data_IF_621966559381
#
_entry.id   IF_621966559381
#
_cell.length_a   1.000
_cell.length_b   1.000
_cell.length_c   1.000
_cell.angle_alpha   90.00
_cell.angle_beta   90.00
_cell.angle_gamma   90.00
#
_symmetry.space_group_name_H-M   'P 1'
#
loop_
_entity.id
_entity.type
_entity.pdbx_description
1 polymer ?
#
# COMPACT_ATOMS: atom_id res chain seq x y z
N UNK A 1 13.47 -15.86 -9.31
CA UNK A 1 12.33 -14.40 -9.84
C UNK A 1 11.08 -14.68 -9.67
N UNK A 2 10.52 -14.04 -9.20
CA UNK A 2 9.22 -14.09 -8.42
C UNK A 2 8.15 -12.84 -9.54
N UNK A 3 7.28 -13.26 -10.25
CA UNK A 3 6.15 -13.00 -10.91
C UNK A 3 5.37 -12.00 -10.02
N UNK A 4 5.30 -10.90 -10.65
CA UNK A 4 3.63 -9.85 -10.51
C UNK A 4 2.78 -10.84 -10.99
N UNK A 5 1.70 -10.00 -10.16
CA UNK A 5 0.00 -10.17 -10.65
C UNK A 5 0.02 -9.76 -12.38
N UNK A 6 -0.45 -10.67 -13.47
CA UNK A 6 -0.42 -10.13 -14.68
C UNK A 6 -1.82 -9.04 -14.76
N UNK A 7 -2.43 -8.67 -13.78
CA UNK A 7 -3.65 -7.82 -13.24
C UNK A 7 -3.26 -6.88 -12.71
N UNK A 8 -2.05 -6.24 -12.30
CA UNK A 8 -2.15 -5.59 -10.89
C UNK A 8 -3.42 -4.51 -10.34
N UNK A 9 -3.35 -3.83 -11.46
CA UNK A 9 -4.59 -2.74 -11.56
C UNK A 9 -5.71 -3.66 -10.52
N UNK A 10 -6.21 -4.26 -11.16
CA UNK A 10 -7.01 -5.38 -10.90
C UNK A 10 -7.17 -5.76 -9.87
N UNK A 11 -5.79 -6.16 -9.17
CA UNK A 11 -5.70 -6.90 -7.51
C UNK A 11 -5.71 -5.52 -6.71
N UNK A 12 -5.10 -4.36 -6.50
CA UNK A 12 -5.05 -3.81 -5.50
C UNK A 12 -6.67 -2.71 -5.52
N UNK A 13 -7.26 -2.64 -6.72
CA UNK A 13 -8.75 -2.55 -6.68
C UNK A 13 -9.40 -3.21 -5.95
N UNK A 14 -9.33 -4.91 -6.17
CA UNK A 14 -10.04 -5.55 -5.20
C UNK A 14 -10.02 -5.89 -3.76
N UNK A 15 -8.17 -5.33 -3.20
CA UNK A 15 -8.26 -5.35 -2.20
C UNK A 15 -9.01 -4.02 -1.19
N UNK A 16 -8.68 -2.76 -2.59
CA UNK A 16 -9.58 -1.33 -2.11
C UNK A 16 -11.04 -1.96 -1.84
N UNK A 17 -12.13 -2.73 -2.65
CA UNK A 17 -13.28 -3.42 -2.58
C UNK A 17 -13.36 -4.13 -1.24
N UNK A 18 -12.46 -4.76 -0.76
CA UNK A 18 -12.59 -6.11 0.23
C UNK A 18 -12.23 -5.42 1.45
N UNK A 19 -11.39 -4.04 2.01
CA UNK A 19 -10.98 -4.01 3.25
C UNK A 19 -11.36 -2.18 3.48
N UNK A 20 -11.31 -1.79 2.15
CA UNK A 20 -11.45 -0.77 2.40
C UNK A 20 -9.56 0.22 2.10
N UNK A 21 -9.19 -0.64 2.81
CA UNK A 21 -7.55 0.15 2.46
C UNK A 21 -7.09 0.56 1.17
N UNK A 22 -6.30 1.70 1.03
CA UNK A 22 -5.90 1.70 0.20
C UNK A 22 -4.63 1.02 -0.22
N UNK A 23 -4.33 0.22 -1.64
CA UNK A 23 -2.95 -0.65 -1.56
C UNK A 23 -1.98 0.04 -2.93
N UNK A 24 -1.31 -0.79 -2.72
CA UNK A 24 -0.07 -0.84 -3.70
C UNK A 24 0.71 -1.88 -4.24
N UNK A 25 0.93 -2.05 -5.51
CA UNK A 25 1.78 -3.24 -6.20
C UNK A 25 2.97 -2.55 -6.30
N UNK A 26 4.32 -2.93 -5.48
CA UNK A 26 5.67 -2.17 -6.38
C UNK A 26 7.11 -3.46 -6.05
N UNK A 27 7.47 -2.85 -6.96
CA UNK A 27 8.79 -3.78 -6.99
C UNK A 27 9.95 -2.84 -6.70
N UNK A 28 10.70 -3.25 -5.74
CA UNK A 28 11.72 -2.24 -5.00
C UNK A 28 13.01 -3.51 -4.76
N UNK A 29 14.17 -2.62 -5.11
CA UNK A 29 15.29 -3.43 -4.70
C UNK A 29 16.47 -2.35 -3.81
N UNK A 30 17.59 -2.83 -4.01
CA UNK A 30 18.58 -2.45 -2.73
C UNK A 30 19.28 -1.53 -3.25
N UNK A 31 18.87 -1.53 -5.01
CA UNK A 31 19.63 -0.33 -5.56
C UNK A 31 19.25 1.25 -5.67
N UNK A 32 17.99 0.75 -4.66
CA UNK A 32 17.37 2.51 -4.40
C UNK A 32 16.36 2.86 -5.78
N UNK A 33 16.07 1.33 -6.95
CA UNK A 33 14.64 1.47 -7.31
C UNK A 33 13.28 1.20 -6.97
N UNK A 34 12.20 1.95 -7.00
CA UNK A 34 11.22 1.90 -6.58
C UNK A 34 10.07 2.12 -7.61
N UNK A 35 9.83 0.72 -8.32
CA UNK A 35 8.67 0.72 -9.40
C UNK A 35 7.46 0.66 -8.79
N UNK A 36 6.00 1.64 -9.08
CA UNK A 36 5.14 1.35 -8.55
C UNK A 36 4.18 0.45 -10.21
N UNK A 37 3.53 -0.70 -9.86
CA UNK A 37 3.06 -1.81 -10.90
C UNK A 37 1.92 -1.31 -10.54
N UNK A 38 1.28 -0.99 -9.87
CA UNK A 38 -0.37 -0.30 -9.56
C UNK A 38 -0.20 0.02 -8.19
N UNK A 39 -1.23 0.76 -8.17
CA UNK A 39 -1.79 1.75 -7.17
C UNK A 39 -3.41 1.89 -7.05
N UNK A 40 -3.87 1.92 -5.89
CA UNK A 40 -5.19 2.30 -5.55
C UNK A 40 -5.31 4.16 -5.64
N UNK A 41 -6.82 4.61 -5.89
CA UNK A 41 -6.69 5.68 -6.54
C UNK A 41 -6.62 6.83 -5.54
N UNK A 42 -6.16 7.71 -5.88
CA UNK A 42 -5.43 8.57 -4.52
C UNK A 42 -4.07 8.38 -3.62
N UNK A 43 -3.72 7.41 -4.02
CA UNK A 43 -2.21 7.07 -3.14
C UNK A 43 -1.40 7.86 -3.75
N UNK A 44 -0.49 8.68 -2.22
CA UNK A 44 0.62 9.43 -2.85
C UNK A 44 2.06 8.61 -3.35
N UNK A 45 2.45 8.58 -4.32
CA UNK A 45 3.41 7.87 -4.93
C UNK A 45 4.60 8.66 -3.83
N UNK A 46 4.93 9.92 -4.14
CA UNK A 46 6.08 10.57 -3.11
C UNK A 46 6.15 9.46 -2.07
N UNK A 47 5.25 9.44 -1.21
CA UNK A 47 5.17 8.70 -0.08
C UNK A 47 5.43 7.28 -0.01
N UNK A 48 5.19 6.56 -0.70
CA UNK A 48 5.81 5.12 -1.21
C UNK A 48 7.20 4.85 -1.89
N UNK A 49 7.28 6.03 -2.25
CA UNK A 49 8.90 6.29 -2.81
C UNK A 49 9.65 6.37 -1.60
N UNK A 50 9.44 7.23 -0.84
CA UNK A 50 9.55 7.57 0.13
C UNK A 50 10.44 6.87 1.89
N UNK A 51 8.66 6.02 1.94
CA UNK A 51 8.54 4.60 2.67
C UNK A 51 9.43 3.74 2.04
N UNK A 52 9.99 3.33 0.96
CA UNK A 52 10.32 1.97 0.49
C UNK A 52 11.42 2.29 -0.02
N UNK A 53 12.11 3.12 -0.63
CA UNK A 53 13.20 3.35 -1.35
C UNK A 53 14.80 2.90 -0.62
N UNK A 54 14.58 2.33 0.35
CA UNK A 54 15.65 1.75 1.57
C UNK A 54 15.27 0.22 1.36
N UNK A 55 14.30 -0.48 0.11
CA UNK A 55 13.76 -1.72 0.67
C UNK A 55 13.54 -2.51 1.98
N UNK A 56 12.81 -1.51 2.85
CA UNK A 56 13.58 -1.90 4.38
C UNK A 56 12.91 -2.99 5.28
N UNK A 57 11.68 -3.70 4.28
CA UNK A 57 11.07 -4.82 4.48
C UNK A 57 11.94 -6.16 4.00
N UNK A 58 12.78 -6.06 3.26
CA UNK A 58 13.09 -7.43 2.50
C UNK A 58 12.22 -8.17 2.19
N UNK A 59 12.09 -9.08 0.48
CA UNK A 59 11.19 -10.04 0.52
C UNK A 59 11.81 -11.29 -0.09
N UNK A 60 13.27 -11.12 0.20
CA UNK A 60 13.83 -12.27 -0.38
C UNK A 60 14.15 -13.59 0.69
N UNK A 61 14.79 -13.22 2.17
CA UNK A 61 15.62 -13.98 2.72
C UNK A 61 14.07 -14.27 3.90
N UNK A 62 13.63 -12.96 4.34
CA UNK A 62 12.87 -12.37 5.05
C UNK A 62 11.33 -12.75 4.81
N UNK A 63 10.88 -12.94 3.39
CA UNK A 63 9.55 -13.89 2.93
C UNK A 63 8.70 -12.42 3.71
N UNK A 64 8.82 -11.17 3.61
CA UNK A 64 7.45 -10.35 3.70
C UNK A 64 6.75 -9.11 2.94
N UNK A 65 6.37 -10.60 2.27
CA UNK A 65 5.07 -9.85 0.61
C UNK A 65 4.36 -8.50 0.93
N UNK A 66 3.99 -8.16 2.46
CA UNK A 66 2.67 -7.21 2.88
C UNK A 66 3.75 -6.33 3.84
N UNK A 67 3.37 -5.33 2.96
CA UNK A 67 3.90 -3.95 4.52
C UNK A 67 2.92 -2.79 4.32
N UNK A 68 2.73 -2.69 6.29
CA UNK A 68 1.82 -1.43 6.30
C UNK A 68 2.39 0.06 6.07
N UNK A 69 2.14 0.83 5.42
CA UNK A 69 2.33 2.45 5.28
C UNK A 69 1.54 3.46 5.71
N UNK A 70 2.06 3.57 7.42
CA UNK A 70 1.22 4.33 7.97
C UNK A 70 1.75 6.48 8.01
N UNK A 71 1.01 7.11 7.48
CA UNK A 71 1.67 8.35 7.18
C UNK A 71 1.83 8.50 8.46
N UNK A 72 2.92 8.96 9.31
CA UNK A 72 3.34 9.83 9.96
C UNK A 72 2.56 10.95 9.73
N UNK A 73 1.44 12.02 10.63
CA UNK A 73 1.06 13.53 10.44
C UNK A 73 1.91 14.14 10.83
N UNK A 74 2.24 15.19 10.16
CA UNK A 74 1.68 16.48 10.15
C UNK A 74 -0.08 16.93 9.57
N UNK A 75 -0.44 16.09 8.97
CA UNK A 75 -1.45 16.68 7.94
C UNK A 75 -2.69 15.64 7.53
N UNK A 76 -3.12 14.84 7.68
CA UNK A 76 -4.35 14.36 7.31
C UNK A 76 -5.14 13.94 8.24
N UNK A 77 -6.22 14.24 7.92
CA UNK A 77 -7.48 13.70 9.23
C UNK A 77 -7.57 12.47 8.68
N UNK A 78 -8.23 11.75 9.27
CA UNK A 78 -9.03 10.06 8.80
C UNK A 78 -10.21 10.27 8.38
N UNK A 79 -10.33 9.66 6.83
CA UNK A 79 -11.85 9.82 6.03
C UNK A 79 -12.66 9.14 6.79
N UNK A 80 -13.65 9.66 7.23
CA UNK A 80 -14.92 8.72 7.78
C UNK A 80 -15.29 7.73 7.03
N UNK A 81 -14.97 7.14 6.95
CA UNK A 81 -15.75 5.85 6.36
C UNK A 81 -15.51 4.84 7.75
N UNK A 82 -16.97 4.84 8.23
CA UNK A 82 -17.14 2.85 8.93
C UNK A 82 -17.13 2.96 10.26
N UNK A 83 -17.61 4.17 11.09
CA UNK A 83 -18.32 4.16 12.34
C UNK A 83 -19.38 4.66 12.49
N UNK A 84 -20.90 4.07 11.69
CA UNK A 84 -22.40 4.39 11.82
C UNK A 84 -22.76 3.37 12.31
N UNK A 85 -23.67 3.67 13.37
CA UNK A 85 -25.11 2.40 13.86
C UNK A 85 -24.34 1.25 15.16
N UNK A 86 -23.81 1.87 16.40
CA UNK A 86 -24.62 1.05 17.60
C UNK A 86 -25.16 2.02 18.77
N UNK A 87 -26.26 2.38 18.53
CA UNK A 87 -27.57 2.20 19.83
C UNK A 87 -27.04 3.27 20.79
N UNK A 88 -28.16 4.08 20.61
CA UNK A 88 -29.33 4.69 21.68
C UNK A 88 -30.29 4.67 21.23
N UNK A 89 -31.68 4.48 21.80
CA UNK A 89 -31.24 4.83 23.66
C UNK A 89 -31.30 3.41 24.05
#
# INVERSE_FOLDING_TARGET
>A
IVLGPENSQAVVDKIYQETGLSAAIVDVNDLKAVKILAASKGVSIALLKQALITNPAGNANEQTPVVLIRPTDAHQKPSAVGLQSANQP
#
